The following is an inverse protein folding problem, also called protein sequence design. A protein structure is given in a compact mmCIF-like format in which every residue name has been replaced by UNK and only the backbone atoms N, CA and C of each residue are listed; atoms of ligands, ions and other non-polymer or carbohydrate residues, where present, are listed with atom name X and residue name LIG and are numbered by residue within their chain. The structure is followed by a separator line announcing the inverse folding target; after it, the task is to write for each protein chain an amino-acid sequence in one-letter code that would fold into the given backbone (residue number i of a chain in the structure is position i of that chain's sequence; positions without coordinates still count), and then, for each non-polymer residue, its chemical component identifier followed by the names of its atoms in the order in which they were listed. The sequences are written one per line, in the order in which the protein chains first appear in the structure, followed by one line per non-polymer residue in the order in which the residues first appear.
data_IF_598293455919
#
_entry.id   IF_598293455919
#
_cell.length_a   1.000
_cell.length_b   1.000
_cell.length_c   1.000
_cell.angle_alpha   90.00
_cell.angle_beta   90.00
_cell.angle_gamma   90.00
#
_symmetry.space_group_name_H-M   'P 1'
#
loop_
_entity.id
_entity.type
_entity.pdbx_description
1 polymer ?
#
# COMPACT_ATOMS: atom_id res chain seq x y z
N UNK A 1 -11.03 10.77 10.31
CA UNK A 1 -10.61 10.91 8.91
C UNK A 1 -10.79 9.89 8.12
N UNK A 2 -11.53 9.85 7.00
CA UNK A 2 -12.35 8.86 5.91
C UNK A 2 -10.66 8.56 4.82
N UNK A 3 -10.66 7.60 4.52
CA UNK A 3 -9.71 6.98 3.76
C UNK A 3 -10.16 5.77 2.85
N UNK A 4 -10.25 6.24 1.52
CA UNK A 4 -10.61 5.64 0.17
C UNK A 4 -9.63 5.24 -0.56
N UNK A 5 -9.70 3.87 -0.93
CA UNK A 5 -8.55 3.58 -1.70
C UNK A 5 -9.27 2.90 -2.89
N UNK A 6 -8.86 3.64 -4.17
CA UNK A 6 -9.54 2.92 -5.45
C UNK A 6 -8.60 2.30 -5.90
N UNK A 7 -8.83 1.24 -6.71
CA UNK A 7 -8.58 0.60 -7.47
C UNK A 7 -9.00 0.80 -9.23
N UNK A 8 -8.39 0.87 -9.98
CA UNK A 8 -9.08 1.16 -11.46
C UNK A 8 -8.43 0.65 -12.49
N UNK A 9 -9.39 0.58 -13.80
CA UNK A 9 -8.56 -0.29 -14.91
C UNK A 9 -8.12 1.21 -15.49
N UNK A 10 -7.12 0.47 -16.35
CA UNK A 10 -6.73 1.65 -17.47
C UNK A 10 -7.64 2.84 -18.36
N UNK A 11 -8.18 3.82 -18.32
CA UNK A 11 -9.20 3.94 -19.10
C UNK A 11 -10.63 4.28 -18.81
N UNK A 12 -11.09 3.81 -17.53
CA UNK A 12 -12.08 3.50 -16.77
C UNK A 12 -12.50 4.92 -15.84
N UNK A 13 -11.34 6.28 -16.18
CA UNK A 13 -12.02 7.66 -15.42
C UNK A 13 -11.37 7.15 -14.49
N UNK A 14 -10.91 5.75 -13.20
CA UNK A 14 -10.47 6.43 -12.12
C UNK A 14 -9.58 6.94 -11.27
N UNK A 15 -8.81 7.72 -12.61
CA UNK A 15 -7.62 8.90 -11.84
C UNK A 15 -8.71 10.00 -11.55
N UNK A 16 -9.30 10.41 -12.65
CA UNK A 16 -10.34 11.78 -12.49
C UNK A 16 -11.42 11.28 -11.30
N UNK A 17 -11.89 10.39 -10.93
CA UNK A 17 -12.54 10.40 -10.26
C UNK A 17 -11.91 9.89 -8.54
N UNK A 18 -10.80 10.15 -8.54
CA UNK A 18 -10.14 9.84 -7.46
C UNK A 18 -9.49 11.48 -6.91
N UNK A 19 -9.12 12.18 -8.03
CA UNK A 19 -8.75 13.23 -8.06
C UNK A 19 -10.25 14.56 -7.37
N UNK A 20 -11.38 14.06 -8.18
CA UNK A 20 -12.62 14.54 -7.21
C UNK A 20 -13.18 14.81 -5.85
N UNK A 21 -13.17 12.67 -6.03
CA UNK A 21 -12.90 12.77 -4.14
C UNK A 21 -12.25 13.18 -3.06
N UNK A 22 -10.82 13.31 -3.51
CA UNK A 22 -9.74 14.14 -3.16
C UNK A 22 -10.29 15.52 -2.51
N UNK A 23 -10.74 15.99 -3.51
CA UNK A 23 -11.08 17.48 -3.50
C UNK A 23 -12.29 17.19 -2.76
N UNK A 24 -13.77 16.35 -2.58
CA UNK A 24 -14.70 16.39 -2.06
C UNK A 24 -14.70 15.96 -0.19
N UNK A 25 -12.95 15.75 -0.44
CA UNK A 25 -12.99 14.89 1.32
C UNK A 25 -12.27 16.11 1.93
N UNK A 26 -11.55 17.33 0.90
CA UNK A 26 -10.20 18.10 1.51
C UNK A 26 -9.16 17.60 1.66
N UNK A 27 -8.83 16.45 0.94
CA UNK A 27 -8.09 15.70 1.46
C UNK A 27 -6.51 15.53 0.35
N UNK A 28 -5.38 14.62 0.48
CA UNK A 28 -4.41 14.55 -0.92
C UNK A 28 -4.76 13.78 -1.31
N UNK A 29 -4.44 13.81 -2.42
CA UNK A 29 -4.81 12.40 -3.54
C UNK A 29 -3.28 11.52 -3.03
N UNK A 30 -2.73 10.73 -2.81
CA UNK A 30 -2.00 9.93 -2.72
C UNK A 30 -1.69 8.88 -3.88
N UNK A 31 -1.43 9.46 -5.13
CA UNK A 31 -0.79 8.75 -6.32
C UNK A 31 0.51 8.14 -6.57
N UNK A 32 0.93 8.02 -7.92
CA UNK A 32 2.43 7.74 -8.28
C UNK A 32 3.00 8.89 -7.88
N UNK A 33 2.94 10.30 -8.14
CA UNK A 33 3.89 11.78 -8.16
C UNK A 33 3.76 11.72 -6.89
N UNK A 34 2.27 12.01 -6.29
CA UNK A 34 2.84 11.73 -4.45
C UNK A 34 3.49 11.17 -3.73
N UNK A 35 3.57 10.09 -4.14
CA UNK A 35 4.47 8.99 -3.49
C UNK A 35 5.83 9.26 -3.79
N UNK A 36 6.57 9.62 -5.43
CA UNK A 36 7.80 9.88 -5.71
C UNK A 36 8.23 10.92 -5.31
N UNK A 37 7.40 12.06 -5.16
CA UNK A 37 7.89 13.40 -4.21
C UNK A 37 8.13 12.63 -2.79
N UNK A 38 7.37 12.30 -1.92
CA UNK A 38 7.52 11.60 -0.69
C UNK A 38 8.58 11.61 0.00
N UNK A 39 9.18 10.46 -1.29
CA UNK A 39 9.97 8.97 -1.25
C UNK A 39 11.46 9.88 -1.53
N UNK A 40 11.55 10.51 -2.54
CA UNK A 40 12.54 12.04 -2.51
C UNK A 40 13.29 12.68 -1.55
N UNK A 41 11.73 13.06 -0.72
CA UNK A 41 12.10 14.19 0.76
C UNK A 41 12.75 13.05 1.64
N UNK A 42 12.29 11.79 1.24
CA UNK A 42 13.04 10.44 2.58
C UNK A 42 14.45 9.98 1.79
N UNK A 43 15.02 10.92 0.97
CA UNK A 43 16.47 10.42 1.00
C UNK A 43 16.71 8.77 -0.19
N UNK A 44 15.68 8.64 -0.66
CA UNK A 44 15.47 7.56 -1.68
C UNK A 44 16.33 7.37 -2.96
N UNK A 45 16.81 7.03 -3.68
CA UNK A 45 17.39 7.30 -5.25
C UNK A 45 16.20 7.29 -6.27
N UNK A 46 15.54 8.48 -6.58
CA UNK A 46 14.39 8.36 -7.41
C UNK A 46 14.52 6.59 -8.65
N UNK A 47 15.65 6.13 -8.54
CA UNK A 47 15.90 5.19 -9.72
C UNK A 47 15.36 3.86 -9.11
N UNK A 48 15.44 3.78 -7.79
CA UNK A 48 14.94 2.74 -6.61
C UNK A 48 12.98 3.01 -6.97
N UNK A 49 12.44 4.28 -6.83
CA UNK A 49 10.84 4.25 -7.11
C UNK A 49 10.52 3.97 -8.32
N UNK A 50 11.00 4.56 -9.34
CA UNK A 50 10.64 4.11 -10.82
C UNK A 50 10.44 2.23 -11.02
N UNK A 51 11.33 1.74 -10.16
CA UNK A 51 11.88 0.28 -10.83
C UNK A 51 10.08 -0.27 -10.34
N UNK A 52 10.46 -0.24 -9.19
CA UNK A 52 9.08 -1.24 -7.91
C UNK A 52 7.80 -0.77 -8.18
N UNK A 53 7.30 0.52 -9.01
CA UNK A 53 6.50 1.22 -8.32
C UNK A 53 5.55 0.79 -9.37
N UNK A 54 4.14 0.18 -8.89
CA UNK A 54 3.10 -0.29 -9.63
C UNK A 54 3.70 -1.25 -11.10
N UNK A 55 4.59 -1.92 -11.36
CA UNK A 55 5.24 -2.62 -11.76
C UNK A 55 5.14 -4.07 -11.65
N UNK A 56 4.97 -5.11 -12.54
CA UNK A 56 5.47 -6.61 -12.14
C UNK A 56 6.60 -6.47 -11.98
N UNK A 57 7.26 -7.07 -11.20
CA UNK A 57 8.72 -7.14 -11.03
C UNK A 57 9.25 -8.36 -11.63
N UNK A 58 10.63 -8.15 -12.79
CA UNK A 58 11.57 -9.10 -13.36
C UNK A 58 11.59 -10.13 -12.99
N UNK A 59 11.76 -11.63 -13.36
CA UNK A 59 12.09 -12.62 -12.63
C UNK A 59 13.52 -12.63 -11.82
N UNK A 60 13.99 -11.47 -11.69
CA UNK A 60 15.35 -11.65 -10.94
C UNK A 60 14.75 -10.32 -9.49
N UNK A 61 13.87 -9.82 -9.89
CA UNK A 61 13.71 -8.66 -8.64
C UNK A 61 13.15 -9.20 -7.11
N UNK A 62 13.18 -10.90 -7.43
CA UNK A 62 12.76 -11.40 -6.27
C UNK A 62 13.50 -11.76 -4.71
N UNK A 63 15.08 -10.77 -4.65
CA UNK A 63 15.80 -10.90 -3.49
C UNK A 63 16.28 -9.70 -3.79
N UNK A 64 15.89 -8.83 -4.21
CA UNK A 64 16.85 -7.39 -3.89
C UNK A 64 16.38 -6.67 -2.60
N UNK A 65 16.60 -6.08 -1.36
CA UNK A 65 17.10 -5.58 -0.29
C UNK A 65 16.01 -4.18 -0.56
N UNK A 66 16.37 -3.37 -1.94
CA UNK A 66 15.96 -2.41 -2.54
C UNK A 66 14.33 -2.88 -2.09
N UNK A 67 13.84 -3.86 -2.82
CA UNK A 67 12.29 -3.95 -2.49
C UNK A 67 11.32 -4.03 -1.39
N UNK A 68 12.06 -4.39 -0.21
CA UNK A 68 11.72 -4.36 0.85
C UNK A 68 12.08 -2.96 1.70
N UNK A 69 12.45 -2.83 1.47
CA UNK A 69 12.99 -0.90 1.62
C UNK A 69 11.86 -0.01 0.97
N UNK A 70 11.53 -0.37 -0.41
CA UNK A 70 10.33 0.34 -1.09
C UNK A 70 8.77 0.63 0.11
N UNK A 71 8.84 -1.28 -0.14
CA UNK A 71 7.01 -1.72 0.78
C UNK A 71 7.42 -1.07 1.76
N UNK A 72 8.42 -0.40 3.06
CA UNK A 72 8.16 -0.13 4.05
C UNK A 72 8.15 1.33 4.00
N UNK A 73 9.17 1.85 3.00
CA UNK A 73 8.72 3.40 3.01
C UNK A 73 7.28 4.24 2.23
N UNK A 74 6.68 3.00 1.05
CA UNK A 74 5.47 2.98 0.56
C UNK A 74 4.46 2.82 1.81
N UNK A 75 4.82 1.68 3.20
CA UNK A 75 4.07 1.89 4.46
C UNK A 75 4.11 3.15 5.16
N UNK A 76 5.14 3.21 5.59
CA UNK A 76 5.84 4.29 6.63
C UNK A 76 4.98 5.82 6.16
N UNK A 77 5.17 6.51 4.57
CA UNK A 77 4.30 7.28 4.09
C UNK A 77 2.69 7.47 3.80
N UNK A 78 2.36 6.02 3.71
CA UNK A 78 0.95 6.16 3.38
C UNK A 78 -0.13 5.87 4.91
N UNK A 79 0.65 5.28 5.74
CA UNK A 79 0.47 4.77 7.33
C UNK A 79 0.25 6.84 7.79
N UNK A 80 1.50 7.69 7.67
CA UNK A 80 1.47 8.84 8.19
C UNK A 80 0.27 9.62 7.87
N UNK A 81 0.57 9.71 5.82
CA UNK A 81 -0.42 10.61 5.55
C UNK A 81 -1.71 10.39 5.92
N UNK A 82 -2.66 9.15 6.20
CA UNK A 82 -3.91 8.43 6.15
C UNK A 82 -3.94 9.23 7.97
N UNK A 83 -3.04 9.00 8.55
CA UNK A 83 -3.14 9.77 10.28
C UNK A 83 -2.90 11.13 10.04
N UNK A 84 -2.76 11.61 9.12
CA UNK A 84 -2.37 13.31 8.77
C UNK A 84 -4.29 13.98 8.88
N UNK A 85 -5.01 13.48 7.86
CA UNK A 85 -6.41 13.86 7.18
C UNK A 85 -7.40 13.41 6.47
N UNK A 86 -8.27 13.27 6.05
CA UNK A 86 -8.85 12.05 5.18
C UNK A 86 -7.85 12.13 4.11
N UNK A 87 -7.90 11.05 3.31
CA UNK A 87 -7.26 11.37 1.47
C UNK A 87 -7.98 9.90 0.82
N UNK A 88 -7.57 9.59 -0.26
CA UNK A 88 -7.77 9.30 -1.21
C UNK A 88 -6.35 8.54 -2.03
N UNK A 89 -6.47 7.28 -1.64
CA UNK A 89 -5.34 5.93 -2.56
C UNK A 89 -5.41 5.86 -3.52
N UNK A 90 -4.66 6.11 -4.74
CA UNK A 90 -4.99 5.26 -5.97
C UNK A 90 -3.67 4.39 -6.09
N UNK A 91 -4.82 3.01 -6.04
CA UNK A 91 -3.69 1.92 -6.53
C UNK A 91 -2.77 1.69 -5.23
N UNK A 92 -1.26 1.38 -5.73
CA UNK A 92 -0.29 0.55 -4.63
C UNK A 92 -0.45 -0.06 -3.61
N UNK A 93 -1.92 -1.26 -3.90
CA UNK A 93 -2.04 -2.18 -3.07
C UNK A 93 -2.57 -1.23 -1.41
N UNK A 94 -3.07 -0.32 -1.22
CA UNK A 94 -3.67 0.68 -0.38
C UNK A 94 -5.12 -0.20 -0.26
N UNK A 95 -5.99 -0.41 -1.48
CA UNK A 95 -6.98 -1.44 -0.92
C UNK A 95 -6.37 -2.70 -0.20
N UNK A 96 -5.43 -3.14 0.10
CA UNK A 96 -4.86 -4.65 0.54
C UNK A 96 -4.03 -3.62 2.52
N UNK A 97 -3.22 -3.22 1.84
CA UNK A 97 -2.90 -2.48 3.34
C UNK A 97 -3.05 -1.36 4.43
N UNK A 98 -4.24 -1.17 3.88
CA UNK A 98 -5.30 -0.14 5.05
C UNK A 98 -6.72 -1.12 4.91
N UNK A 99 -6.76 -2.43 3.96
CA UNK A 99 -7.94 -3.30 4.29
C UNK A 99 -8.43 -3.08 6.15
N UNK A 100 -7.73 -3.64 6.65
CA UNK A 100 -7.78 -3.58 7.97
C UNK A 100 -8.79 -2.63 9.33
N UNK A 101 -8.52 -1.31 8.46
CA UNK A 101 -9.25 -0.20 9.07
C UNK A 101 -10.57 -0.03 8.95
N UNK A 102 -11.45 0.87 9.49
CA UNK A 102 -12.89 0.10 9.39
C UNK A 102 -13.22 1.75 9.07
N UNK A 103 -12.12 2.81 8.82
CA UNK A 103 -12.72 4.09 8.11
C UNK A 103 -12.08 4.08 6.81
N UNK A 104 -11.99 3.03 6.37
CA UNK A 104 -11.21 3.15 4.98
C UNK A 104 -12.02 2.12 3.70
N UNK A 105 -12.55 3.07 2.70
CA UNK A 105 -13.75 2.72 1.61
C UNK A 105 -13.13 1.61 0.49
N UNK A 106 -13.17 0.95 0.10
CA UNK A 106 -12.72 0.21 -0.65
C UNK A 106 -13.21 0.03 -2.12
N UNK A 107 -12.79 0.84 -3.01
CA UNK A 107 -13.22 0.86 -4.50
C UNK A 107 -12.38 0.81 -5.53
N UNK A 108 -13.77 0.15 -6.44
CA UNK A 108 -13.12 -0.42 -7.82
C UNK A 108 -13.98 0.18 -8.76
N UNK A 109 -12.82 1.40 -10.11
CA UNK A 109 -13.54 1.68 -11.18
C UNK A 109 -13.02 0.95 -12.21
N UNK A 110 -14.36 0.48 -12.93
CA UNK A 110 -14.08 -0.02 -13.92
C UNK A 110 -15.46 0.60 -15.91
N UNK A 111 -14.66 -0.19 -16.90
CA UNK A 111 -15.77 0.39 -17.82
C UNK A 111 -15.84 -0.73 -18.77
N UNK A 112 -16.62 -0.93 -19.84
CA UNK A 112 -16.49 -1.54 -21.31
C UNK A 112 -15.14 -1.62 -21.74
N UNK A 113 -14.72 -2.68 -22.34
CA UNK A 113 -13.27 -2.68 -22.81
C UNK A 113 -13.25 -2.01 -24.19
N UNK A 114 -13.80 -2.04 -24.75
CA UNK A 114 -14.25 -1.20 -26.04
C UNK A 114 -13.93 0.54 -25.78
N UNK A 115 -14.68 0.68 -25.06
CA UNK A 115 -14.86 1.89 -24.48
C UNK A 115 -13.46 2.90 -23.68
N UNK A 116 -13.07 1.93 -23.00
CA UNK A 116 -11.67 2.27 -22.76
C UNK A 116 -10.58 2.14 -23.30
N UNK A 117 -10.83 1.34 -24.38
CA UNK A 117 -9.99 1.98 -25.56
C UNK A 117 -10.20 2.77 -26.50
N UNK A 118 -11.23 3.10 -26.70
CA UNK A 118 -11.34 4.44 -27.16
C UNK A 118 -10.90 5.69 -26.17
N UNK A 119 -11.11 5.66 -25.00
CA UNK A 119 -10.95 6.79 -24.32
C UNK A 119 -9.34 7.00 -24.49
N UNK A 120 -8.54 5.49 -23.89
CA UNK A 120 -6.91 5.60 -24.24
C UNK A 120 -6.36 6.23 -25.32
N UNK A 121 -6.99 5.62 -26.55
CA UNK A 121 -6.67 6.03 -28.16
C UNK A 121 -6.51 7.82 -27.77
N UNK A 122 -8.02 8.09 -27.66
CA UNK A 122 -8.02 9.59 -27.35
C UNK A 122 -7.00 10.66 -27.25
N UNK A 123 -7.27 10.17 -25.44
CA UNK A 123 -6.10 10.76 -24.52
C UNK A 123 -4.74 10.91 -25.04
N UNK A 124 -4.11 9.63 -25.20
CA UNK A 124 -2.79 9.40 -26.06
C UNK A 124 -2.60 9.73 -27.24
N UNK A 125 -3.59 10.46 -28.13
CA UNK A 125 -3.74 10.49 -29.60
C UNK A 125 -2.70 9.14 -29.98
N UNK A 126 -3.11 7.84 -29.99
CA UNK A 126 -2.66 7.34 -30.29
C UNK A 126 -3.52 5.60 -31.60
N UNK A 127 -3.69 5.22 -31.98
CA UNK A 127 -4.14 4.02 -32.60
C UNK A 127 -4.89 3.20 -31.63
N UNK A 128 -6.23 2.71 -31.95
CA UNK A 128 -6.35 1.52 -31.26
C UNK A 128 -6.20 0.12 -31.16
N UNK A 129 -4.95 -0.16 -32.08
CA UNK A 129 -4.08 -1.25 -31.51
C UNK A 129 -3.28 -0.63 -30.48
N UNK A 130 -2.94 0.24 -30.43
CA UNK A 130 -1.34 0.75 -29.38
C UNK A 130 -2.40 1.15 -28.66
N UNK A 131 -3.66 1.61 -28.49
CA UNK A 131 -4.09 1.90 -26.91
C UNK A 131 -4.82 0.72 -26.20
N UNK A 132 -5.20 -0.46 -27.05
CA UNK A 132 -5.19 -1.55 -26.70
C UNK A 132 -3.99 -2.37 -25.58
N UNK A 133 -2.80 -2.12 -26.96
CA UNK A 133 -1.72 -2.53 -26.16
C UNK A 133 -1.44 -2.11 -24.77
N UNK A 134 -1.38 -0.31 -24.57
CA UNK A 134 -1.38 0.13 -23.32
C UNK A 134 -2.31 -0.15 -22.22
N UNK A 135 -4.15 -0.51 -22.61
CA UNK A 135 -4.43 -1.01 -21.87
C UNK A 135 -4.55 -2.87 -21.42
N UNK A 136 -4.24 -3.37 -21.94
CA UNK A 136 -3.58 -4.70 -21.73
C UNK A 136 -2.76 -4.79 -20.44
N UNK A 137 -1.78 -4.29 -20.96
CA UNK A 137 -0.38 -3.96 -20.45
C UNK A 137 -0.61 -3.62 -18.86
N UNK A 138 -1.12 -2.42 -18.88
CA UNK A 138 -2.01 -1.69 -17.43
C UNK A 138 -2.21 -2.72 -16.84
N UNK A 139 -3.59 -3.21 -17.18
CA UNK A 139 -4.38 -4.53 -16.04
C UNK A 139 -3.48 -5.12 -15.75
N UNK A 140 -2.67 -6.32 -16.55
CA UNK A 140 -1.55 -6.86 -16.28
C UNK A 140 -0.74 -6.35 -15.32
N UNK A 141 -0.14 -5.46 -15.35
CA UNK A 141 1.13 -5.11 -14.30
C UNK A 141 0.04 -4.77 -12.91
N UNK A 142 -0.64 -4.19 -12.96
CA UNK A 142 -1.71 -4.37 -11.84
C UNK A 142 -2.04 -5.82 -11.23
N UNK A 143 -2.51 -6.72 -11.92
CA UNK A 143 -3.12 -7.54 -11.43
C UNK A 143 -1.30 -8.55 -11.25
N UNK A 144 -0.42 -8.47 -11.64
CA UNK A 144 0.59 -8.87 -10.97
C UNK A 144 1.37 -8.04 -10.09
N UNK A 145 1.44 -6.84 -9.43
CA UNK A 145 1.46 -6.00 -8.65
C UNK A 145 0.88 -6.58 -7.14
N UNK A 146 -0.58 -6.36 -7.56
CA UNK A 146 -1.50 -7.57 -6.59
C UNK A 146 -1.21 -8.70 -6.07
N UNK A 147 -0.59 -9.24 -6.91
CA UNK A 147 -0.54 -11.28 -6.97
C UNK A 147 0.74 -11.38 -6.13
N UNK A 148 1.83 -10.44 -6.91
CA UNK A 148 2.65 -10.65 -6.21
C UNK A 148 3.73 -9.94 -4.62
N UNK A 149 2.87 -8.95 -4.45
CA UNK A 149 3.52 -8.83 -3.09
C UNK A 149 2.13 -8.93 -2.07
N UNK A 150 0.91 -9.34 -2.33
CA UNK A 150 -0.20 -9.44 -1.50
C UNK A 150 -0.46 -10.83 -1.63
N UNK A 151 -0.15 -11.61 -2.47
CA UNK A 151 -1.04 -12.80 -2.70
C UNK A 151 -2.16 -12.44 -3.33
N UNK A 152 -2.81 -11.39 -3.66
CA UNK A 152 -3.94 -11.02 -4.13
C UNK A 152 -4.68 -11.38 -5.40
N UNK A 153 -5.60 -11.70 -6.21
CA UNK A 153 -6.06 -11.30 -7.12
C UNK A 153 -7.25 -9.95 -7.23
N UNK A 154 -6.41 -9.49 -8.25
CA UNK A 154 -6.80 -7.53 -8.24
C UNK A 154 -8.22 -7.74 -8.93
N UNK A 155 -8.35 -8.95 -9.76
CA UNK A 155 -9.46 -8.88 -10.42
C UNK A 155 -10.89 -9.30 -9.29
N UNK A 156 -10.54 -9.97 -8.11
CA UNK A 156 -11.50 -10.41 -6.62
C UNK A 156 -12.66 -9.05 -6.42
N UNK A 157 -13.91 -9.65 -7.58
CA UNK A 157 -14.62 -8.02 -6.75
C UNK A 157 -15.30 -8.26 -5.48
N UNK A 158 -14.59 -9.07 -5.03
CA UNK A 158 -15.40 -9.33 -3.11
C UNK A 158 -14.16 -8.54 -2.46
N UNK A 159 -13.01 -8.41 -3.12
CA UNK A 159 -11.86 -7.44 -2.20
C UNK A 159 -12.41 -5.90 -2.18
N UNK A 160 -13.66 -5.56 -2.55
CA UNK A 160 -13.76 -4.13 -2.77
C UNK A 160 -15.30 -3.74 -1.93
N UNK A 161 -15.82 -2.74 -1.47
CA UNK A 161 -17.18 -2.40 -0.69
C UNK A 161 -17.92 -2.14 -1.89
N UNK A 162 -17.39 -1.72 -2.95
CA UNK A 162 -18.38 -1.18 -4.45
C UNK A 162 -17.19 -1.25 -5.66
N UNK A 163 -18.16 -1.42 -6.78
CA UNK A 163 -17.77 -0.98 -8.08
C UNK A 163 -18.85 -0.66 -8.93
N UNK A 164 -17.95 0.77 -9.27
CA UNK A 164 -18.46 1.71 -9.98
C UNK A 164 -17.78 1.41 -11.58
N UNK A 165 -19.10 0.86 -12.43
CA UNK A 165 -19.15 0.90 -14.22
C UNK A 165 -19.17 2.85 -14.91
N UNK A 166 -18.11 3.42 -15.36
CA UNK A 166 -18.33 4.28 -15.94
C UNK A 166 -19.03 5.00 -17.35
N UNK A 167 -19.50 3.21 -17.66
CA UNK A 167 -20.23 3.14 -18.96
C UNK A 167 -20.92 4.32 -19.28
N UNK A 168 -21.86 4.28 -18.55
CA UNK A 168 -23.23 5.61 -18.48
C UNK A 168 -22.35 6.29 -16.94
N UNK A 169 -22.00 6.56 -16.02
CA UNK A 169 -21.67 7.26 -15.12
C UNK A 169 -20.12 7.93 -15.26
N UNK A 170 -20.32 9.89 -15.20
CA UNK A 170 -19.53 10.03 -15.14
C UNK A 170 -18.62 10.72 -14.11
N UNK A 171 -17.98 11.45 -14.35
CA UNK A 171 -17.09 11.78 -13.43
C UNK A 171 -17.40 12.03 -11.85
N UNK A 172 -18.50 13.23 -11.88
CA UNK A 172 -18.90 13.82 -11.04
C UNK A 172 -19.87 13.22 -9.89
N UNK A 173 -21.00 11.95 -10.98
CA UNK A 173 -22.27 11.26 -10.36
C UNK A 173 -20.88 10.37 -9.58
N UNK A 174 -20.25 9.60 -10.27
CA UNK A 174 -19.43 8.62 -9.31
C UNK A 174 -18.83 9.22 -7.88
N UNK A 175 -18.16 10.20 -8.10
CA UNK A 175 -17.58 10.58 -6.85
C UNK A 175 -18.36 11.14 -5.90
N UNK A 176 -19.67 11.97 -6.24
CA UNK A 176 -21.01 11.64 -5.69
C UNK A 176 -21.15 10.81 -4.75
N UNK A 177 -21.32 9.50 -5.64
CA UNK A 177 -21.82 8.18 -4.87
C UNK A 177 -20.77 8.01 -3.70
N UNK A 178 -19.02 7.64 -4.29
CA UNK A 178 -18.08 7.74 -3.62
C UNK A 178 -18.74 8.39 -1.80
N UNK A 179 -18.91 9.70 -2.05
CA UNK A 179 -18.71 10.66 -1.21
C UNK A 179 -19.95 10.38 -0.37
N UNK A 180 -21.08 10.03 -0.99
CA UNK A 180 -22.19 9.49 0.01
C UNK A 180 -22.10 7.87 0.46
N UNK A 181 -21.49 7.38 -0.03
CA UNK A 181 -21.00 6.09 0.65
C UNK A 181 -20.09 6.20 1.89
N UNK A 182 -19.39 7.00 1.80
CA UNK A 182 -18.02 7.78 2.88
C UNK A 182 -18.78 8.33 4.68
N UNK A 183 -19.87 9.05 3.93
CA UNK A 183 -20.62 9.98 5.04
C UNK A 183 -21.86 9.15 5.69
N UNK A 184 -22.31 7.79 4.92
CA UNK A 184 -22.59 6.70 5.36
C UNK A 184 -22.21 5.39 5.85
N UNK A 185 -21.32 5.00 5.45
CA UNK A 185 -20.54 4.25 6.50
C UNK A 185 -19.57 4.17 7.65
N UNK A 186 -18.94 5.42 7.34
CA UNK A 186 -18.16 5.52 8.43
C UNK A 186 -18.47 6.22 9.28
N UNK A 187 -18.51 6.06 10.54
CA UNK A 187 -18.71 6.69 11.64
C UNK A 187 -17.21 7.09 12.57
N UNK A 188 -18.23 8.57 13.43
CA UNK A 188 -16.71 8.80 13.93
C UNK A 188 -16.06 7.79 14.74
N UNK A 189 -17.02 6.74 15.19
CA UNK A 189 -16.03 5.73 16.03
C UNK A 189 -15.14 4.61 15.24
N UNK A 190 -15.71 4.32 13.76
CA UNK A 190 -14.66 3.80 12.84
C UNK A 190 -13.43 4.73 12.62
N UNK A 191 -13.57 6.21 12.83
CA UNK A 191 -12.37 6.75 12.37
C UNK A 191 -11.56 6.64 14.22
N UNK A 192 -12.02 7.27 14.67
CA UNK A 192 -11.25 6.85 16.31
C UNK A 192 -10.64 5.68 16.36
N UNK A 193 -10.99 4.26 15.98
CA UNK A 193 -11.12 3.56 15.83
C UNK A 193 -9.64 2.76 14.81
N UNK A 194 -9.76 3.64 13.62
CA UNK A 194 -8.83 4.10 12.78
C UNK A 194 -7.35 4.55 13.30
N UNK A 195 -7.72 5.88 13.52
CA UNK A 195 -6.86 6.75 13.99
C UNK A 195 -5.56 5.79 14.95
N UNK A 196 -6.16 4.86 15.73
CA UNK A 196 -5.36 4.26 16.64
C UNK A 196 -5.18 3.08 16.40
N UNK A 197 -5.32 2.59 15.49
CA UNK A 197 -4.58 1.68 14.76
C UNK A 197 -3.54 1.89 13.55
N UNK A 198 -3.50 3.12 13.23
CA UNK A 198 -2.65 4.11 11.86
C UNK A 198 -2.04 4.13 13.15
N UNK A 199 -1.67 4.85 14.53
CA UNK A 199 -0.60 5.24 15.15
C UNK A 199 -0.01 3.98 15.30
N UNK A 200 -0.33 2.84 16.01
CA UNK A 200 -0.11 1.58 16.60
C UNK A 200 1.20 1.31 14.66
N UNK A 201 0.60 1.62 13.99
CA UNK A 201 1.31 1.12 12.40
C UNK A 201 1.97 1.71 12.55
N UNK A 202 2.22 2.77 12.43
CA UNK A 202 3.22 3.71 12.71
C UNK A 202 4.34 3.30 13.46
N UNK A 203 4.06 3.39 14.69
CA UNK A 203 5.17 3.05 15.78
C UNK A 203 6.13 1.68 14.77
N UNK A 204 5.04 0.52 15.04
CA UNK A 204 5.66 -0.84 13.74
C UNK A 204 6.35 -0.55 13.39
N UNK A 205 6.66 0.64 11.97
CA UNK A 205 7.12 0.62 11.17
C UNK A 205 8.07 1.69 11.66
N UNK A 206 8.23 2.11 12.23
CA UNK A 206 9.59 2.54 12.83
C UNK A 206 10.39 2.03 13.55
N UNK A 207 9.84 0.93 14.55
CA UNK A 207 10.52 -0.40 15.15
C UNK A 207 11.39 -1.12 13.64
N UNK A 208 10.17 -1.43 13.00
CA UNK A 208 11.20 -2.07 11.87
C UNK A 208 12.16 -1.52 11.08
N UNK A 209 11.86 -0.21 10.70
CA UNK A 209 13.49 0.65 10.05
C UNK A 209 14.07 1.10 11.09
N UNK A 210 14.39 0.93 12.51
CA UNK A 210 15.40 0.68 12.86
C UNK A 210 16.21 -0.49 12.87
N UNK A 211 15.43 -1.54 13.23
CA UNK A 211 15.79 -2.96 13.32
C UNK A 211 16.50 -2.89 12.22
N UNK A 212 16.10 -3.01 10.82
CA UNK A 212 16.30 -3.22 9.42
C UNK A 212 17.18 -2.32 8.60
N UNK A 213 16.96 -1.31 8.72
CA UNK A 213 17.84 -0.33 8.36
C UNK A 213 18.70 0.95 9.14
N UNK A 214 18.58 1.36 10.30
CA UNK A 214 19.89 1.75 10.85
C UNK A 214 20.90 0.84 11.60
N UNK A 215 19.79 -0.16 12.28
CA UNK A 215 21.05 -1.16 12.74
C UNK A 215 21.42 -2.71 12.16
N UNK A 216 21.19 -2.22 10.86
CA UNK A 216 21.74 -3.60 10.02
C UNK A 216 21.25 -4.90 10.72
N UNK A 217 20.39 -5.14 11.34
CA UNK A 217 19.81 -6.52 12.13
C UNK A 217 19.33 -8.02 10.74
N UNK A 218 20.46 -8.59 10.38
CA UNK A 218 19.77 -9.70 10.02
C UNK A 218 18.74 -10.49 10.63
N UNK A 219 17.54 -10.34 10.89
CA UNK A 219 16.08 -10.86 10.71
C UNK A 219 15.42 -10.96 9.83
N UNK A 220 15.26 -12.10 8.98
CA UNK A 220 14.56 -12.88 8.20
C UNK A 220 13.23 -12.52 8.34
N UNK A 221 12.26 -12.38 7.97
CA UNK A 221 10.66 -12.24 7.54
C UNK A 221 10.28 -11.36 9.33
N UNK A 222 10.91 -10.62 9.26
CA UNK A 222 10.85 -9.18 10.81
C UNK A 222 9.51 -9.09 10.22
N UNK A 223 8.20 -9.20 11.09
CA UNK A 223 6.70 -8.39 11.50
C UNK A 223 6.81 -7.90 12.49
N UNK A 224 6.33 -6.57 12.37
CA UNK A 224 6.50 -6.37 14.16
C UNK A 224 4.54 -5.95 14.19
N UNK A 225 4.40 -6.13 15.42
CA UNK A 225 2.84 -5.36 15.60
C UNK A 225 3.18 -4.54 16.53
N UNK A 226 2.12 -3.67 16.76
CA UNK A 226 2.44 -2.69 17.92
C UNK A 226 0.70 -2.52 18.03
N UNK A 227 0.46 -2.49 19.87
CA UNK A 227 -0.95 -2.21 20.30
C UNK A 227 -0.86 -1.68 21.65
N UNK A 228 -1.22 -0.40 21.15
CA UNK A 228 -0.83 0.43 22.56
C UNK A 228 0.48 0.67 23.33
N UNK A 229 1.03 0.54 22.44
CA UNK A 229 2.28 0.81 22.93
C UNK A 229 3.24 -0.49 23.81
N UNK A 230 2.71 -1.72 23.06
CA UNK A 230 2.99 -2.69 23.31
C UNK A 230 3.56 -3.67 22.09
N UNK A 231 4.83 -3.43 21.56
CA UNK A 231 5.19 -4.10 20.42
C UNK A 231 5.67 -5.64 20.63
N UNK A 232 5.28 -6.38 19.20
CA UNK A 232 5.50 -8.02 19.43
C UNK A 232 6.60 -8.49 18.19
N UNK A 233 7.99 -8.23 18.40
CA UNK A 233 8.96 -8.70 17.34
C UNK A 233 8.66 -10.09 17.06
N UNK A 234 8.12 -10.83 15.72
CA UNK A 234 7.79 -11.91 14.80
C UNK A 234 9.50 -12.00 13.85
N UNK A 235 10.24 -13.27 13.25
CA UNK A 235 11.06 -13.42 12.46
C UNK A 235 12.12 -14.63 12.69
N UNK A 236 12.67 -14.83 11.99
CA UNK A 236 14.03 -15.52 12.15
C UNK A 236 15.51 -15.14 12.29
N UNK A 237 16.36 -15.98 12.74
CA UNK A 237 17.89 -15.21 13.30
C UNK A 237 18.66 -16.57 13.34
N UNK A 238 19.39 -16.44 12.90
CA UNK A 238 20.97 -17.20 13.54
C UNK A 238 21.66 -16.96 14.90
N UNK A 239 21.08 -15.90 15.68
CA UNK A 239 22.06 -15.39 16.64
C UNK A 239 20.60 -15.04 17.68
N UNK A 240 21.00 -15.20 19.07
CA UNK A 240 20.42 -14.84 20.28
C UNK A 240 20.83 -13.12 20.82
N UNK A 241 22.27 -13.10 19.85
CA UNK A 241 22.19 -11.51 19.99
C UNK A 241 21.68 -10.14 19.50
N UNK A 242 21.35 -11.11 18.20
CA UNK A 242 20.76 -10.02 17.51
C UNK A 242 19.19 -10.16 18.10
N UNK A 243 18.46 -11.38 18.43
CA UNK A 243 17.23 -11.03 19.11
C UNK A 243 17.06 -10.44 20.11
N UNK A 244 18.29 -10.03 21.33
CA UNK A 244 18.39 -9.11 22.05
C UNK A 244 18.55 -7.89 21.92
N UNK A 245 19.56 -7.49 20.21
CA UNK A 245 19.59 -6.06 19.84
C UNK A 245 18.34 -5.32 19.76
N UNK A 246 17.44 -6.52 18.78
CA UNK A 246 16.78 -6.01 18.06
C UNK A 246 15.23 -5.67 19.26
N UNK A 247 15.06 -6.15 20.43
CA UNK A 247 14.48 -5.91 21.65
C UNK A 247 14.81 -4.54 21.87
N UNK A 248 15.87 -4.31 22.52
CA UNK A 248 17.09 -3.05 22.30
C UNK A 248 16.32 -2.05 21.50
N UNK A 249 16.25 -2.24 20.11
CA UNK A 249 16.47 -1.11 19.31
C UNK A 249 14.63 -0.86 19.12
N UNK A 250 13.63 -2.01 19.62
CA UNK A 250 12.46 -1.43 19.64
C UNK A 250 12.52 -0.37 20.96
N UNK A 251 12.82 -1.11 21.91
CA UNK A 251 12.74 -0.02 23.29
C UNK A 251 13.07 1.30 23.12
N UNK A 252 13.89 1.86 22.52
CA UNK A 252 14.12 3.16 21.96
C UNK A 252 13.49 3.88 20.83
N UNK A 253 12.54 3.14 20.44
CA UNK A 253 11.17 4.28 19.72
C UNK A 253 9.95 4.52 20.62
N UNK A 254 9.76 5.90 20.19
CA UNK A 254 8.60 7.03 21.32
C UNK A 254 7.58 5.92 21.06
N UNK A 255 6.89 5.82 22.07
CA UNK A 255 5.54 5.45 22.33
C UNK A 255 5.92 4.34 22.25
N UNK A 256 6.50 3.29 22.29
CA UNK A 256 6.90 1.86 23.33
C UNK A 256 7.09 1.43 24.71
N UNK A 257 6.29 0.57 25.16
CA UNK A 257 6.49 0.46 26.72
C UNK A 257 7.31 -0.61 27.10
N UNK A 258 6.43 -1.68 26.00
CA UNK A 258 7.06 -2.98 25.88
C UNK A 258 7.33 -3.53 25.27
N UNK A 259 8.01 -4.61 25.00
CA UNK A 259 8.97 -5.17 23.44
C UNK A 259 8.94 -6.49 24.25
N UNK A 260 7.88 -7.35 23.41
CA UNK A 260 7.69 -8.98 23.34
C UNK A 260 8.57 -9.50 22.04
N UNK A 261 9.36 -10.25 22.61
CA UNK A 261 10.37 -10.69 21.49
C UNK A 261 9.94 -12.08 21.12
N UNK A 262 9.19 -12.39 19.75
CA UNK A 262 9.15 -13.85 19.14
C UNK A 262 10.23 -14.03 18.58
N UNK A 263 11.28 -13.40 18.26
CA UNK A 263 12.02 -14.23 16.61
C UNK A 263 12.53 -15.37 17.57
N UNK A 264 12.52 -16.23 16.16
CA UNK A 264 12.81 -17.53 16.45
C UNK A 264 14.20 -17.98 15.73
N UNK A 265 15.47 -18.59 16.84
CA UNK A 265 16.56 -18.68 16.49
C UNK A 265 16.23 -20.41 16.03
N UNK A 266 17.38 -20.01 14.78
CA UNK A 266 17.39 -21.46 13.85
C UNK A 266 18.46 -21.46 13.92
N UNK A 267 19.30 -22.38 14.36
CA UNK A 267 20.56 -23.20 14.23
C UNK A 267 20.42 -23.37 13.10
N UNK A 268 21.41 -23.03 12.17
CA UNK A 268 21.47 -23.72 10.26
C UNK A 268 22.47 -25.26 11.04
N UNK A 269 21.83 -26.46 10.99
CA UNK A 269 22.45 -27.59 11.01
C UNK A 269 23.45 -27.80 9.44
N UNK A 270 24.98 -27.83 9.83
CA UNK A 270 25.84 -27.97 8.87
C UNK A 270 24.93 -29.47 7.88
N UNK A 271 25.07 -29.17 6.86
CA UNK A 271 24.50 -30.24 5.98
C UNK A 271 25.64 -31.44 6.12
N UNK A 272 24.98 -32.53 6.43
CA UNK A 272 25.56 -33.77 6.53
C UNK A 272 25.53 -33.97 4.85
N UNK A 273 26.32 -33.79 4.11
CA UNK A 273 27.04 -34.46 2.83
C UNK A 273 27.20 -36.04 3.30
N UNK A 274 25.62 -36.85 2.50
CA UNK A 274 25.60 -38.60 2.39
C UNK A 274 26.71 -38.25 1.48
#
# INVERSE_FOLDING_TARGET
MIIVCIAREMGSFGDEIGQKVAGMLGGPLLDKAFFEKRCSEFGADAKTLERYDEKKPGFFASFSADQDLYLHMLKGVLFQEALKSSCVVLGRGGNYLLKPLPNCLRIKVVAPRELRIARVATHFNCTEEEATKKVNQSDRDRAGFHHYHFNLDWRDNSAYHAILNTECLDVENAAAIIKNLCDRLITPAAEQTGATMLKNRIIAQEIAKKILFEKELSIQFLEVQCKEGKATLFGVTGSEVLCRQAKEAAQEIEGVKEVENRIQVIREQPFRRM
#
